data_IF_701985054808
#
_entry.id   IF_701985054808
#
_cell.length_a   1.000
_cell.length_b   1.000
_cell.length_c   1.000
_cell.angle_alpha   90.00
_cell.angle_beta   90.00
_cell.angle_gamma   90.00
#
_symmetry.space_group_name_H-M   'P 1'
#
loop_
_entity.id
_entity.type
_entity.pdbx_description
1 polymer ?
#
# COMPACT_ATOMS: atom_id res chain seq x y z
N UNK A 1 -16.53 8.97 19.05
CA UNK A 1 -15.80 9.97 18.68
C UNK A 1 -15.71 9.02 17.07
N UNK A 2 -16.40 9.35 15.87
CA UNK A 2 -16.12 8.25 15.16
C UNK A 2 -14.65 8.70 14.26
N UNK A 3 -13.88 9.60 14.23
CA UNK A 3 -12.90 9.93 13.46
C UNK A 3 -11.61 8.84 14.23
N UNK A 4 -11.54 9.12 15.38
CA UNK A 4 -10.43 8.04 16.52
C UNK A 4 -10.64 6.31 15.90
N UNK A 5 -11.72 5.83 16.16
CA UNK A 5 -12.33 4.40 15.30
C UNK A 5 -11.58 4.39 14.25
N UNK A 6 -11.74 4.99 13.46
CA UNK A 6 -11.34 5.17 11.66
C UNK A 6 -9.98 5.18 11.69
N UNK A 7 -9.09 6.10 12.47
CA UNK A 7 -7.90 6.35 13.02
C UNK A 7 -7.03 4.63 13.21
N UNK A 8 -7.44 4.57 14.33
CA UNK A 8 -7.10 3.40 14.72
C UNK A 8 -7.14 2.39 13.59
N UNK A 9 -8.34 1.21 13.32
CA UNK A 9 -8.49 0.83 12.27
C UNK A 9 -7.20 0.64 11.29
N UNK A 10 -7.00 1.91 10.54
CA UNK A 10 -6.12 2.01 9.70
C UNK A 10 -4.50 2.22 9.82
N UNK A 11 -4.48 2.73 11.39
CA UNK A 11 -3.20 2.45 11.84
C UNK A 11 -2.41 1.08 11.96
N UNK A 12 -3.89 0.14 12.53
CA UNK A 12 -3.66 -1.05 12.30
C UNK A 12 -3.38 -1.94 11.37
N UNK A 13 -4.47 -1.61 9.97
CA UNK A 13 -3.77 -1.99 8.99
C UNK A 13 -2.58 -1.27 8.04
N UNK A 14 -1.91 -0.10 8.29
CA UNK A 14 -0.65 0.26 8.03
C UNK A 14 0.74 -0.73 8.23
N UNK A 15 -0.08 -1.02 9.67
CA UNK A 15 1.42 -1.67 10.36
C UNK A 15 1.32 -3.05 10.29
N UNK A 16 -0.07 -3.54 9.64
CA UNK A 16 0.09 -4.90 8.95
C UNK A 16 0.84 -4.78 7.50
N UNK A 17 0.47 -3.97 6.87
CA UNK A 17 0.77 -3.55 5.42
C UNK A 17 2.25 -3.67 5.36
N UNK A 18 2.90 -3.03 6.36
CA UNK A 18 4.61 -3.03 6.37
C UNK A 18 4.99 -4.67 6.49
N UNK A 19 4.53 -5.67 7.08
CA UNK A 19 5.13 -6.96 7.24
C UNK A 19 5.07 -7.79 6.14
N UNK A 20 4.27 -7.01 4.90
CA UNK A 20 4.38 -7.62 3.70
C UNK A 20 5.25 -6.52 2.36
N UNK A 21 6.31 -5.52 3.04
CA UNK A 21 6.87 -5.05 1.84
C UNK A 21 5.77 -4.01 1.39
N UNK A 22 4.93 -3.45 2.27
CA UNK A 22 4.19 -2.22 1.70
C UNK A 22 4.16 -0.88 2.52
N UNK A 23 4.52 -0.14 2.17
CA UNK A 23 5.10 0.84 3.42
C UNK A 23 4.37 1.87 2.74
N UNK A 24 3.38 2.20 3.81
CA UNK A 24 2.34 3.06 3.47
C UNK A 24 2.64 4.86 4.32
N UNK A 25 2.83 5.58 3.34
CA UNK A 25 3.59 6.84 3.66
C UNK A 25 2.04 7.37 4.36
N UNK A 26 1.23 7.65 4.02
CA UNK A 26 0.10 8.52 4.46
C UNK A 26 -0.73 7.38 4.79
N UNK A 27 -1.41 7.33 6.18
CA UNK A 27 -2.73 6.81 6.30
C UNK A 27 -4.01 7.08 5.81
N UNK A 28 -3.82 7.59 5.13
CA UNK A 28 -5.39 7.57 4.45
C UNK A 28 -5.09 7.01 2.58
N UNK A 29 -3.66 6.09 2.26
CA UNK A 29 -3.60 5.55 1.17
C UNK A 29 -3.88 4.22 1.83
N UNK A 30 -3.81 3.48 2.49
CA UNK A 30 -4.53 2.15 2.87
C UNK A 30 -5.64 1.71 2.63
N UNK A 31 -7.06 2.74 2.40
CA UNK A 31 -8.23 2.35 2.33
C UNK A 31 -8.18 2.28 0.42
N UNK A 32 -7.63 3.24 -0.30
CA UNK A 32 -7.37 3.42 -1.48
C UNK A 32 -6.62 1.98 -2.73
N UNK A 33 -6.05 1.34 -1.95
CA UNK A 33 -4.93 0.36 -2.69
C UNK A 33 -6.61 -0.63 -2.68
N UNK A 34 -7.05 -1.35 -2.18
CA UNK A 34 -8.19 -2.51 -2.37
C UNK A 34 -9.42 -1.90 -3.57
N UNK A 35 -9.38 -0.32 -3.39
CA UNK A 35 -10.50 0.03 -4.58
C UNK A 35 -10.29 0.70 -6.13
N UNK A 36 -8.59 0.00 -5.84
CA UNK A 36 -7.75 0.83 -6.88
C UNK A 36 -8.47 0.12 -7.94
N UNK A 37 -8.77 0.68 -9.39
CA UNK A 37 -9.72 -0.40 -10.55
C UNK A 37 -8.71 -0.23 -11.82
N UNK A 38 -7.44 0.42 -11.91
CA UNK A 38 -6.42 0.51 -12.91
C UNK A 38 -5.09 0.42 -11.72
N UNK A 39 -3.97 -0.01 -12.24
CA UNK A 39 -2.71 -0.21 -11.73
C UNK A 39 -1.58 0.19 -13.11
N UNK A 40 -1.32 1.47 -12.53
CA UNK A 40 -0.10 1.71 -13.99
C UNK A 40 1.20 1.29 -13.47
N UNK A 41 1.68 0.57 -13.38
CA UNK A 41 3.42 0.16 -13.44
C UNK A 41 4.55 0.11 -13.92
N UNK A 42 5.42 0.46 -13.91
CA UNK A 42 6.64 0.83 -14.83
C UNK A 42 7.02 -1.05 -15.19
N UNK A 43 7.60 -0.77 -16.25
CA UNK A 43 8.31 -1.82 -16.99
C UNK A 43 9.52 -2.98 -16.07
N UNK A 44 10.71 -1.80 -16.22
CA UNK A 44 11.58 -2.30 -15.63
C UNK A 44 11.84 -1.94 -14.16
N UNK A 45 12.94 -2.89 -13.51
CA UNK A 45 12.92 -3.20 -12.06
C UNK A 45 11.81 -3.27 -11.69
N UNK A 46 10.32 -3.27 -12.11
CA UNK A 46 9.10 -3.92 -11.90
C UNK A 46 8.50 -4.45 -11.98
N UNK A 47 8.16 -4.59 -13.20
CA UNK A 47 7.98 -6.56 -13.48
C UNK A 47 9.20 -7.51 -14.30
N UNK A 48 10.46 -6.74 -14.63
CA UNK A 48 11.67 -7.21 -14.54
C UNK A 48 12.35 -7.27 -13.17
N UNK A 49 13.12 -8.35 -13.23
CA UNK A 49 14.37 -8.06 -12.21
C UNK A 49 15.67 -7.34 -12.31
N UNK A 50 15.33 -6.58 -13.85
CA UNK A 50 16.00 -6.04 -13.99
C UNK A 50 17.64 -6.30 -14.28
N UNK A 51 17.72 -8.00 -14.87
CA UNK A 51 18.98 -8.74 -14.62
C UNK A 51 18.16 -9.07 -16.27
N UNK A 52 20.15 -8.93 -16.83
CA UNK A 52 20.18 -9.57 -18.27
C UNK A 52 21.02 -10.83 -18.23
N UNK A 53 20.38 -11.82 -18.62
CA UNK A 53 21.15 -13.30 -19.05
C UNK A 53 21.62 -13.22 -20.00
#
# INVERSE_FOLDING_TARGET
>A
GPPLGVTLVLAFAAKRMTGQDLLARVLGSCPIMPTASVICTDKTGTLTQNFIT
#
